data_IF_648623043110
#
_entry.id   IF_648623043110
#
_cell.length_a   1.000
_cell.length_b   1.000
_cell.length_c   1.000
_cell.angle_alpha   90.00
_cell.angle_beta   90.00
_cell.angle_gamma   90.00
#
_symmetry.space_group_name_H-M   'P 1'
#
loop_
_entity.id
_entity.type
_entity.pdbx_description
1 polymer ?
#
# COMPACT_ATOMS: atom_id res chain seq x y z
N UNK A 1 22.31 0.59 -7.54
CA UNK A 1 21.19 0.63 -6.67
C UNK A 1 20.45 0.93 -5.92
N UNK A 2 19.71 1.33 -5.58
CA UNK A 2 18.61 1.85 -3.97
C UNK A 2 19.10 0.64 -3.01
N UNK A 3 19.96 0.37 -2.14
CA UNK A 3 19.82 -0.46 -1.10
C UNK A 3 18.59 -0.53 0.11
N UNK A 4 18.39 0.84 0.29
CA UNK A 4 17.42 1.57 1.37
C UNK A 4 15.83 1.32 0.53
N UNK A 5 15.82 1.89 -0.35
CA UNK A 5 14.42 1.31 -1.13
C UNK A 5 14.02 -0.49 -1.34
N UNK A 6 15.20 -1.23 -1.48
CA UNK A 6 14.93 -2.40 -1.35
C UNK A 6 14.86 -2.48 -0.04
N UNK A 7 15.61 -2.63 1.01
CA UNK A 7 15.74 -2.99 2.47
C UNK A 7 13.42 -2.81 3.05
N UNK A 8 13.50 -1.04 2.76
CA UNK A 8 12.55 -0.41 2.93
C UNK A 8 11.21 -1.36 2.60
N UNK A 9 11.31 -2.12 1.25
CA UNK A 9 10.32 -2.65 0.59
C UNK A 9 10.15 -4.20 0.86
N UNK A 10 11.34 -4.35 1.35
CA UNK A 10 11.56 -5.95 2.18
C UNK A 10 10.73 -6.16 3.35
N UNK A 11 10.82 -4.96 4.27
CA UNK A 11 10.53 -4.54 6.24
C UNK A 11 9.00 -4.83 5.43
N UNK A 12 8.42 -3.93 4.77
CA UNK A 12 7.07 -3.69 4.79
C UNK A 12 6.43 -4.80 3.82
N UNK A 13 7.01 -5.72 3.36
CA UNK A 13 6.51 -6.86 2.44
C UNK A 13 6.67 -8.11 3.47
N UNK A 14 7.01 -8.14 4.55
CA UNK A 14 7.46 -8.68 5.66
C UNK A 14 6.05 -8.54 6.54
N UNK A 15 5.71 -7.65 6.88
CA UNK A 15 5.51 -7.30 7.86
C UNK A 15 3.29 -7.04 7.44
N UNK A 16 3.76 -6.56 6.30
CA UNK A 16 2.27 -6.93 5.33
C UNK A 16 1.56 -8.09 5.06
N UNK A 17 2.82 -8.95 5.01
CA UNK A 17 2.35 -11.19 4.69
C UNK A 17 2.31 -11.37 6.07
N UNK A 18 2.75 -11.13 6.79
CA UNK A 18 3.01 -11.69 8.35
C UNK A 18 1.03 -11.37 8.80
N UNK A 19 1.01 -9.59 8.95
CA UNK A 19 0.00 -9.38 9.72
C UNK A 19 -1.58 -9.92 9.00
N UNK A 20 -1.53 -9.71 7.25
CA UNK A 20 -2.69 -10.12 6.50
C UNK A 20 -2.66 -11.42 6.08
N UNK A 21 -1.60 -11.93 5.87
CA UNK A 21 -1.68 -13.20 5.70
C UNK A 21 -1.89 -14.35 6.24
N UNK A 22 -0.98 -13.95 7.32
CA UNK A 22 0.00 -15.13 8.89
C UNK A 22 -1.66 -14.68 9.94
N UNK A 23 -1.93 -13.17 9.75
CA UNK A 23 -2.73 -13.13 10.73
C UNK A 23 -2.22 -12.30 12.53
N UNK A 24 -0.72 -12.60 12.15
CA UNK A 24 0.30 -12.73 13.23
C UNK A 24 0.43 -10.66 13.30
N UNK A 25 -0.46 -10.06 14.70
CA UNK A 25 -0.04 -8.73 15.44
C UNK A 25 0.38 -7.68 14.64
N UNK A 26 -0.47 -6.92 14.17
CA UNK A 26 0.82 -5.57 13.04
C UNK A 26 1.31 -4.67 14.46
N UNK A 27 1.25 -4.85 15.55
CA UNK A 27 1.61 -4.11 16.18
C UNK A 27 3.02 -4.89 17.32
N UNK A 28 3.09 -5.90 16.71
CA UNK A 28 4.48 -6.49 17.01
C UNK A 28 5.17 -5.71 16.14
N UNK A 29 5.17 -5.59 14.80
CA UNK A 29 5.84 -5.13 13.98
C UNK A 29 6.34 -3.69 14.30
N UNK A 30 5.25 -2.96 14.27
CA UNK A 30 5.33 -1.51 14.64
C UNK A 30 6.56 -1.15 15.74
N UNK A 31 6.20 -1.67 17.28
CA UNK A 31 6.94 -1.87 18.69
C UNK A 31 8.16 -1.84 18.08
N UNK A 32 9.19 -3.06 16.82
CA UNK A 32 10.45 -2.82 16.54
C UNK A 32 10.86 -1.54 15.95
N UNK A 33 10.37 -1.08 14.60
CA UNK A 33 10.39 -0.09 14.49
C UNK A 33 10.39 1.24 15.19
N UNK A 34 9.22 1.63 15.93
CA UNK A 34 9.09 2.53 16.93
C UNK A 34 10.42 2.79 17.91
N UNK A 35 10.90 1.35 18.21
CA UNK A 35 12.07 1.26 19.20
C UNK A 35 13.80 1.30 18.92
N UNK A 36 13.85 1.22 17.21
CA UNK A 36 14.63 1.81 16.33
C UNK A 36 14.85 2.83 15.87
N UNK A 37 13.81 3.66 15.61
CA UNK A 37 13.42 5.19 15.78
C UNK A 37 13.88 5.92 16.83
N UNK A 38 13.10 5.53 18.07
CA UNK A 38 13.89 5.94 18.92
C UNK A 38 15.09 5.73 19.59
N UNK A 39 16.43 4.91 19.18
CA UNK A 39 17.42 4.69 19.47
C UNK A 39 18.51 5.60 18.36
N UNK A 40 17.70 5.92 17.11
CA UNK A 40 18.31 6.39 16.04
C UNK A 40 17.80 8.08 16.45
N UNK A 41 16.95 8.44 17.47
CA UNK A 41 16.46 9.86 17.53
C UNK A 41 15.75 10.13 16.21
N UNK A 42 15.03 9.48 15.94
CA UNK A 42 14.28 9.83 13.75
C UNK A 42 12.68 9.68 14.75
N UNK A 43 12.53 10.69 13.77
CA UNK A 43 10.28 10.48 13.47
C UNK A 43 9.73 9.64 12.71
N UNK A 44 10.71 9.71 11.28
CA UNK A 44 9.84 9.34 10.58
C UNK A 44 10.75 7.93 9.98
N UNK A 45 9.92 6.91 9.65
CA UNK A 45 10.67 5.63 8.66
C UNK A 45 11.41 6.04 7.52
N UNK A 46 11.39 7.25 7.16
CA UNK A 46 12.02 7.99 5.83
C UNK A 46 13.42 7.77 6.23
N UNK A 47 13.73 8.24 7.37
CA UNK A 47 15.11 8.87 8.13
C UNK A 47 15.66 7.44 8.52
N UNK A 48 15.52 6.26 8.76
CA UNK A 48 16.06 4.97 8.48
C UNK A 48 17.14 4.79 7.31
N UNK A 49 18.24 4.34 7.88
CA UNK A 49 19.35 3.67 7.05
C UNK A 49 19.08 2.37 6.43
N UNK A 50 19.52 2.33 5.46
CA UNK A 50 19.52 0.70 4.93
C UNK A 50 20.00 -0.14 5.86
N UNK A 51 21.06 0.21 6.98
CA UNK A 51 21.44 -0.77 8.15
C UNK A 51 20.40 -0.76 9.03
N UNK A 52 19.93 -0.10 9.63
CA UNK A 52 18.87 -0.07 9.93
C UNK A 52 17.68 -0.34 9.87
N UNK A 53 17.18 -0.31 8.62
CA UNK A 53 15.71 -1.31 7.87
C UNK A 53 16.88 -3.35 7.63
N UNK A 54 18.16 -3.17 7.63
CA UNK A 54 18.55 -4.58 7.84
C UNK A 54 18.15 -5.18 9.15
N UNK A 55 18.33 -4.25 10.07
CA UNK A 55 18.52 -4.82 11.61
C UNK A 55 16.49 -4.80 11.89
N UNK A 56 15.68 -3.72 11.49
CA UNK A 56 14.31 -4.06 11.66
C UNK A 56 13.64 -5.44 10.97
N UNK A 57 14.30 -5.77 9.68
CA UNK A 57 14.18 -7.26 8.75
C UNK A 57 14.35 -8.59 9.58
N UNK A 58 15.60 -8.19 10.55
CA UNK A 58 16.51 -9.06 11.23
C UNK A 58 14.75 -9.54 12.24
N UNK A 59 14.83 -8.85 13.29
CA UNK A 59 13.87 -8.45 14.19
C UNK A 59 12.36 -8.94 13.58
N UNK A 60 12.16 -8.69 12.53
CA UNK A 60 10.67 -9.21 12.33
C UNK A 60 10.36 -10.29 11.95
N UNK A 61 11.49 -11.31 10.96
CA UNK A 61 11.56 -11.99 10.74
C UNK A 61 11.60 -13.45 12.19
N UNK A 62 12.72 -12.72 13.05
CA UNK A 62 12.63 -13.64 14.40
C UNK A 62 11.05 -13.71 15.23
N UNK A 63 10.39 -12.50 15.06
CA UNK A 63 9.00 -12.42 14.94
C UNK A 63 8.00 -13.82 14.43
N UNK A 64 8.31 -13.40 13.40
CA UNK A 64 7.46 -14.32 12.62
C UNK A 64 7.75 -15.63 12.95
N UNK A 65 9.57 -16.15 13.14
CA UNK A 65 9.53 -17.41 13.34
C UNK A 65 8.94 -17.54 14.74
N UNK A 66 8.66 -16.82 15.94
CA UNK A 66 8.07 -17.08 17.56
C UNK A 66 6.75 -17.55 17.06
N UNK A 67 6.18 -17.06 16.35
CA UNK A 67 4.62 -16.75 16.10
C UNK A 67 3.95 -17.88 15.46
N UNK A 68 4.57 -18.35 14.33
CA UNK A 68 4.54 -19.26 13.35
C UNK A 68 5.25 -20.65 13.43
N UNK A 69 5.94 -20.97 14.15
CA UNK A 69 7.29 -22.21 14.80
C UNK A 69 7.95 -22.00 13.25
N UNK A 70 7.80 -21.34 12.37
CA UNK A 70 8.37 -21.75 10.82
C UNK A 70 9.29 -20.18 10.73
N UNK A 71 10.46 -20.48 9.57
CA UNK A 71 11.51 -19.13 9.19
C UNK A 71 9.94 -18.63 7.70
N UNK A 72 10.38 -16.77 8.07
CA UNK A 72 9.78 -16.33 7.14
C UNK A 72 10.10 -16.77 5.33
N UNK A 73 8.82 -17.52 4.65
CA UNK A 73 9.66 -18.42 3.22
C UNK A 73 9.86 -17.44 2.39
N UNK A 74 10.98 -17.56 1.63
CA UNK A 74 11.74 -16.48 0.59
C UNK A 74 11.51 -17.37 -0.37
N UNK A 75 10.46 -18.38 -1.16
CA UNK A 75 10.33 -18.61 -2.26
C UNK A 75 9.20 -17.28 -2.58
N UNK A 76 9.27 -16.95 -3.95
CA UNK A 76 8.24 -16.21 -4.15
C UNK A 76 6.63 -16.79 -4.56
N UNK A 77 6.86 -17.51 -4.56
CA UNK A 77 5.57 -18.74 -5.34
C UNK A 77 4.98 -19.24 -4.35
N UNK A 78 5.76 -20.03 -3.23
CA UNK A 78 4.79 -20.22 -1.90
C UNK A 78 4.35 -18.57 -1.23
N UNK A 79 4.92 -17.79 -1.11
CA UNK A 79 4.93 -16.53 -0.44
C UNK A 79 2.95 -16.04 -1.06
N UNK A 80 3.12 -15.80 -2.77
CA UNK A 80 2.21 -15.76 -3.73
C UNK A 80 0.85 -16.79 -3.21
N UNK A 81 0.90 -18.23 -2.66
CA UNK A 81 0.18 -18.90 -2.83
C UNK A 81 -0.28 -18.63 -1.63
N UNK A 82 0.19 -18.47 -0.87
CA UNK A 82 -0.72 -18.41 0.62
C UNK A 82 -1.05 -16.72 1.10
N UNK A 83 -0.91 -15.70 0.12
CA UNK A 83 -1.87 -14.45 -0.55
C UNK A 83 -3.07 -15.10 -0.68
N UNK A 84 -2.94 -15.60 -1.80
CA UNK A 84 -4.01 -16.39 -2.70
C UNK A 84 -5.02 -16.94 -1.68
N UNK A 85 -4.55 -17.93 -0.77
CA UNK A 85 -4.99 -18.62 0.12
C UNK A 85 -5.96 -17.61 1.37
N UNK A 86 -5.08 -16.62 1.71
CA UNK A 86 -5.47 -15.72 2.39
C UNK A 86 -6.61 -14.94 2.19
N UNK A 87 -6.52 -14.27 0.44
CA UNK A 87 -7.62 -13.85 0.01
C UNK A 87 -9.10 -14.65 0.00
N UNK A 88 -8.78 -16.42 -0.36
CA UNK A 88 -10.20 -16.72 -0.41
C UNK A 88 -10.78 -17.24 1.12
N UNK A 89 -10.13 -16.92 2.03
CA UNK A 89 -10.39 -17.49 2.98
C UNK A 89 -11.10 -15.94 3.73
N UNK A 90 -10.73 -14.77 3.60
CA UNK A 90 -11.39 -13.42 3.69
C UNK A 90 -12.67 -13.36 3.54
N UNK A 91 -13.48 -14.12 2.50
CA UNK A 91 -14.99 -14.36 2.35
C UNK A 91 -15.47 -14.82 3.30
N UNK A 92 -15.24 -15.48 4.27
CA UNK A 92 -15.95 -16.50 5.63
C UNK A 92 -15.23 -15.60 6.77
N UNK A 93 -14.75 -14.47 6.67
CA UNK A 93 -14.66 -13.56 7.91
C UNK A 93 -15.83 -12.51 8.04
N UNK A 94 -16.27 -12.49 9.48
CA UNK A 94 -17.17 -11.89 10.31
C UNK A 94 -17.63 -10.78 9.56
N UNK A 95 -16.37 -9.59 9.16
CA UNK A 95 -16.90 -8.44 8.43
C UNK A 95 -17.68 -8.71 6.89
N UNK A 96 -16.48 -9.37 6.41
CA UNK A 96 -17.00 -9.71 4.88
C UNK A 96 -18.62 -10.40 4.87
N UNK A 97 -19.03 -11.57 5.75
CA UNK A 97 -20.15 -12.25 6.43
C UNK A 97 -21.30 -10.78 6.07
N UNK A 98 -21.41 -9.80 7.50
CA UNK A 98 -21.96 -9.07 8.00
C UNK A 98 -22.31 -8.39 6.79
N UNK A 99 -21.53 -7.87 5.91
CA UNK A 99 -21.46 -6.95 4.41
C UNK A 99 -22.39 -7.37 3.61
N UNK A 100 -21.84 -8.76 3.26
CA UNK A 100 -22.38 -9.33 2.57
C UNK A 100 -24.13 -9.78 2.96
N UNK A 101 -24.75 -9.56 3.99
CA UNK A 101 -26.40 -9.84 3.89
C UNK A 101 -26.52 -8.36 4.37
N UNK A 102 -26.09 -7.28 4.46
CA UNK A 102 -26.29 -5.94 4.35
C UNK A 102 -26.87 -5.37 3.06
N UNK A 103 -25.58 -6.18 2.18
CA UNK A 103 -25.96 -5.49 0.69
C UNK A 103 -26.88 -6.96 0.22
N UNK A 104 -27.44 -7.88 0.54
CA UNK A 104 -28.15 -9.40 0.01
C UNK A 104 -27.21 -9.69 -1.50
N UNK A 105 -25.86 -10.06 -1.05
CA UNK A 105 -24.64 -10.73 -1.70
C UNK A 105 -24.98 -12.44 -1.22
N UNK A 106 -25.23 -13.28 -2.42
CA UNK A 106 -25.58 -14.29 -2.42
C UNK A 106 -23.86 -15.15 -0.99
N UNK A 107 -23.83 -16.04 -0.76
CA UNK A 107 -23.17 -16.01 0.22
C UNK A 107 -22.43 -17.40 -0.78
N UNK A 108 -22.88 -17.85 -1.71
CA UNK A 108 -22.09 -18.94 -2.76
C UNK A 108 -21.58 -18.28 -3.58
N UNK A 109 -21.91 -17.15 -3.88
CA UNK A 109 -20.90 -16.31 -4.63
C UNK A 109 -19.60 -16.69 -4.79
N UNK A 110 -19.18 -17.05 -3.53
CA UNK A 110 -17.24 -16.52 -3.19
C UNK A 110 -16.66 -15.44 -3.74
N UNK A 111 -14.84 -15.63 -4.25
CA UNK A 111 -14.46 -14.32 -4.55
C UNK A 111 -13.65 -14.54 -5.48
N UNK A 112 -12.81 -13.43 -5.90
CA UNK A 112 -11.67 -14.08 -6.66
C UNK A 112 -10.57 -13.12 -6.82
N UNK A 113 -9.18 -13.75 -6.81
CA UNK A 113 -8.04 -12.86 -7.36
C UNK A 113 -7.54 -12.57 -7.98
N UNK A 114 -6.87 -11.28 -8.34
CA UNK A 114 -6.27 -10.87 -9.18
C UNK A 114 -4.91 -10.72 -8.80
N UNK A 115 -3.46 -11.30 -9.65
CA UNK A 115 -2.45 -10.94 -9.37
C UNK A 115 -1.94 -9.67 -10.27
N UNK A 116 -1.80 -8.78 -9.97
CA UNK A 116 -1.44 -7.31 -10.32
C UNK A 116 0.45 -7.07 -9.78
N UNK A 117 1.02 -6.50 -11.10
CA UNK A 117 2.70 -5.68 -11.36
C UNK A 117 2.12 -4.58 -10.27
N UNK A 118 2.94 -4.64 -9.04
CA UNK A 118 3.20 -3.61 -8.38
C UNK A 118 4.11 -2.49 -8.85
N UNK A 119 3.80 -1.21 -8.44
CA UNK A 119 4.56 0.15 -8.98
C UNK A 119 4.37 0.53 -7.48
N UNK A 120 5.79 1.12 -7.41
CA UNK A 120 6.68 1.72 -6.25
C UNK A 120 6.36 2.88 -6.10
N UNK A 121 6.01 4.21 -5.36
CA UNK A 121 5.94 5.81 -4.91
C UNK A 121 7.09 5.88 -4.48
N UNK A 122 7.61 4.96 -3.51
CA UNK A 122 8.41 5.87 -2.56
C UNK A 122 9.93 4.63 -3.06
N UNK A 123 10.16 5.20 -4.47
CA UNK A 123 11.80 5.26 -5.10
C UNK A 123 12.54 6.29 -5.04
N UNK A 124 11.94 7.44 -4.25
CA UNK A 124 12.73 8.74 -4.41
C UNK A 124 11.45 9.89 -4.67
N UNK A 125 11.84 11.02 -4.89
CA UNK A 125 11.69 12.20 -5.64
C UNK A 125 10.67 12.52 -6.51
N UNK A 126 11.05 11.30 -7.24
CA UNK A 126 10.44 10.99 -8.58
C UNK A 126 9.78 9.98 -8.96
N UNK A 127 8.37 9.93 -7.81
CA UNK A 127 8.12 8.91 -7.51
C UNK A 127 6.86 9.34 -6.35
N UNK A 128 5.55 8.65 -6.66
CA UNK A 128 4.94 9.05 -5.58
C UNK A 128 3.62 8.16 -5.57
N UNK A 129 2.65 8.64 -4.43
CA UNK A 129 1.37 8.06 -4.91
C UNK A 129 0.35 8.58 -4.05
N UNK A 130 -1.02 8.18 -4.51
CA UNK A 130 -1.96 9.35 -4.47
C UNK A 130 -3.13 8.28 -3.98
N UNK A 131 -4.61 9.10 -3.72
CA UNK A 131 -6.06 8.75 -4.01
C UNK A 131 -6.65 9.87 -4.24
N UNK A 132 -7.07 9.63 -5.28
CA UNK A 132 -8.53 10.67 -5.96
C UNK A 132 -9.71 10.15 -6.47
N UNK A 133 -10.40 11.16 -6.58
CA UNK A 133 -12.06 11.40 -7.32
C UNK A 133 -11.97 12.06 -8.26
N UNK A 134 -12.85 11.27 -9.69
CA UNK A 134 -12.88 12.04 -10.99
C UNK A 134 -13.93 12.89 -10.40
N UNK A 135 -14.62 13.16 -9.45
CA UNK A 135 -15.54 14.61 -8.88
C UNK A 135 -15.55 14.10 -7.35
N UNK A 136 -15.84 15.48 -6.97
CA UNK A 136 -15.72 16.41 -5.73
C UNK A 136 -16.70 14.92 -4.78
N UNK A 137 -16.22 13.77 -3.89
CA UNK A 137 -17.39 13.20 -3.39
C UNK A 137 -18.42 13.66 -2.31
N UNK A 138 -18.35 15.03 -2.08
CA UNK A 138 -19.26 15.58 -1.45
C UNK A 138 -20.66 16.45 -2.33
N UNK A 139 -20.23 17.13 -3.58
CA UNK A 139 -20.58 17.84 -4.20
C UNK A 139 -21.29 17.44 -5.45
N UNK A 140 -20.33 16.22 -5.84
CA UNK A 140 -20.28 15.58 -7.19
C UNK A 140 -19.89 16.39 -8.41
N UNK A 141 -19.65 17.78 -8.19
CA UNK A 141 -18.89 18.68 -9.21
C UNK A 141 -17.45 17.83 -9.65
N UNK A 142 -17.90 18.22 -11.31
CA UNK A 142 -16.91 17.52 -12.03
C UNK A 142 -15.26 18.52 -11.91
N UNK A 143 -14.11 17.18 -11.82
CA UNK A 143 -13.11 18.05 -11.15
C UNK A 143 -11.68 16.81 -10.68
N UNK A 144 -10.97 16.54 -10.69
CA UNK A 144 -10.16 16.00 -10.03
C UNK A 144 -10.14 16.08 -8.86
N UNK A 145 -10.57 15.18 -7.47
CA UNK A 145 -10.22 16.11 -5.67
C UNK A 145 -9.55 14.44 -5.43
N UNK A 146 -8.59 14.84 -4.83
CA UNK A 146 -7.65 14.05 -4.00
C UNK A 146 -6.45 14.75 -3.64
N UNK A 147 -5.45 13.59 -2.90
CA UNK A 147 -4.05 13.83 -2.00
C UNK A 147 -3.46 12.58 -2.84
N UNK A 148 -2.07 13.53 -2.87
CA UNK A 148 -0.96 12.63 -3.05
C UNK A 148 0.23 12.76 -2.21
N UNK A 149 1.73 11.81 -1.80
CA UNK A 149 3.01 11.98 -1.00
C UNK A 149 3.61 11.56 -2.52
N UNK A 150 4.65 12.43 -2.35
CA UNK A 150 6.25 12.45 -3.07
C UNK A 150 6.70 11.09 -2.25
N UNK A 151 7.68 10.24 -2.77
CA UNK A 151 8.23 9.34 -2.25
C UNK A 151 7.55 8.49 -0.95
N UNK A 152 6.46 7.70 -1.00
CA UNK A 152 5.46 7.43 -0.45
C UNK A 152 5.03 5.97 -1.18
N UNK A 153 4.35 5.06 -0.37
CA UNK A 153 3.88 4.01 -0.43
C UNK A 153 1.85 4.79 -0.38
N UNK A 154 0.84 3.67 -0.68
CA UNK A 154 -0.55 4.11 -0.82
C UNK A 154 -1.11 4.24 0.73
N UNK A 155 -0.40 3.19 1.76
CA UNK A 155 -0.72 3.00 3.11
C UNK A 155 0.05 4.41 3.48
N UNK A 156 0.92 5.14 3.52
CA UNK A 156 1.21 6.54 4.12
C UNK A 156 0.15 7.11 4.05
N UNK A 157 -0.44 7.44 2.22
CA UNK A 157 -1.37 8.50 2.63
C UNK A 157 -2.64 8.09 3.40
N UNK A 158 -3.09 7.10 3.73
CA UNK A 158 -4.58 6.80 4.13
C UNK A 158 -3.82 6.41 5.74
N UNK A 159 -3.27 6.29 5.76
CA UNK A 159 -2.50 6.37 7.65
C UNK A 159 -1.89 7.84 8.28
N UNK A 160 -2.02 8.78 7.52
CA UNK A 160 -1.80 10.30 7.57
C UNK A 160 -0.84 10.45 8.96
N UNK A 161 0.25 9.68 8.34
CA UNK A 161 1.78 9.95 9.21
C UNK A 161 2.49 11.18 8.49
N UNK A 162 2.34 11.68 7.40
CA UNK A 162 2.42 12.47 6.70
C UNK A 162 1.39 13.75 6.09
N UNK A 163 1.84 14.45 6.02
CA UNK A 163 0.95 15.75 5.48
C UNK A 163 0.47 15.53 3.78
N UNK A 164 -0.28 15.07 3.17
CA UNK A 164 -0.36 14.65 1.94
C UNK A 164 -0.91 16.26 1.07
N UNK A 165 -0.32 16.45 0.02
CA UNK A 165 -0.38 17.82 -1.15
C UNK A 165 -1.93 17.82 -1.80
N UNK A 166 -2.39 18.61 -2.04
CA UNK A 166 -3.52 18.50 -2.86
C UNK A 166 -3.44 17.86 -4.41
N UNK A 167 -3.87 17.05 -4.91
CA UNK A 167 -3.61 16.53 -6.03
C UNK A 167 -3.38 17.40 -7.67
N UNK A 168 -3.90 18.44 -7.59
CA UNK A 168 -3.96 19.93 -8.54
C UNK A 168 -2.37 20.27 -8.21
N UNK A 169 -1.88 20.15 -7.04
CA UNK A 169 -0.15 20.57 -7.18
C UNK A 169 0.76 19.01 -7.79
N UNK A 170 0.12 18.40 -7.91
CA UNK A 170 0.63 17.15 -8.85
C UNK A 170 1.11 17.35 -10.47
N UNK A 171 0.80 18.70 -10.97
CA UNK A 171 0.63 19.68 -12.63
C UNK A 171 2.40 20.52 -12.32
N UNK A 172 2.62 20.72 -11.18
CA UNK A 172 3.85 21.61 -10.63
C UNK A 172 4.61 20.75 -10.73
N UNK A 173 4.58 19.50 -9.72
CA UNK A 173 5.30 18.63 -9.02
C UNK A 173 6.23 17.90 -9.53
N UNK A 174 4.93 17.11 -10.58
CA UNK A 174 5.35 16.23 -11.92
C UNK A 174 4.41 16.00 -13.31
N UNK A 175 4.67 17.35 -13.90
CA UNK A 175 3.60 17.52 -14.93
C UNK A 175 2.96 16.52 -15.84
N UNK A 176 4.08 15.72 -16.24
CA UNK A 176 3.92 14.33 -17.60
C UNK A 176 2.82 13.57 -16.90
N UNK A 177 3.42 12.98 -15.42
CA UNK A 177 2.23 12.22 -14.39
C UNK A 177 1.00 12.29 -14.69
N UNK A 178 0.85 13.76 -13.86
CA UNK A 178 -0.57 14.42 -14.12
C UNK A 178 -1.48 14.63 -15.25
N UNK A 179 -0.87 14.98 -16.02
CA UNK A 179 -1.73 14.87 -17.82
C UNK A 179 -1.94 13.65 -18.04
N UNK A 180 -1.04 12.13 -17.91
CA UNK A 180 -1.60 11.19 -18.09
C UNK A 180 -2.54 10.58 -16.75
N UNK A 181 -2.62 10.69 -15.52
CA UNK A 181 -3.33 10.79 -14.69
C UNK A 181 -5.04 11.32 -15.21
N UNK A 182 -4.78 13.00 -15.69
CA UNK A 182 -6.36 13.33 -15.97
C UNK A 182 -6.64 12.10 -17.56
N UNK A 183 -6.08 11.86 -18.03
CA UNK A 183 -6.30 11.00 -19.39
C UNK A 183 -7.17 9.50 -18.86
N UNK A 184 -5.92 9.04 -17.92
CA UNK A 184 -6.67 7.49 -17.41
C UNK A 184 -7.90 7.80 -16.55
N UNK A 185 -7.96 8.90 -15.26
CA UNK A 185 -9.11 9.29 -14.70
C UNK A 185 -10.17 9.26 -15.70
N UNK A 186 -10.15 10.66 -16.55
CA UNK A 186 -11.15 10.42 -17.94
C UNK A 186 -12.16 9.60 -18.01
N UNK A 187 -10.98 8.70 -18.51
CA UNK A 187 -11.50 7.22 -19.53
C UNK A 187 -11.97 6.67 -18.21
N UNK A 188 -12.26 5.86 -17.15
CA UNK A 188 -12.42 5.43 -16.32
C UNK A 188 -14.07 6.07 -15.86
N UNK A 189 -14.06 7.73 -15.94
CA UNK A 189 -15.14 7.90 -15.56
C UNK A 189 -16.31 7.89 -16.59
N UNK A 190 -15.68 7.85 -17.99
CA UNK A 190 -16.33 6.87 -18.84
C UNK A 190 -16.92 6.02 -18.79
N UNK A 191 -15.74 5.12 -19.11
CA UNK A 191 -15.94 3.76 -19.50
C UNK A 191 -17.26 3.44 -18.30
N UNK A 192 -17.37 3.30 -16.98
CA UNK A 192 -17.63 3.25 -15.67
C UNK A 192 -19.02 3.68 -15.22
N UNK A 193 -19.20 4.87 -15.94
CA UNK A 193 -19.87 6.43 -15.81
C UNK A 193 -20.44 6.62 -14.77
N UNK A 194 -19.07 6.06 -13.54
CA UNK A 194 -19.01 5.83 -11.92
C UNK A 194 -18.24 7.26 -11.46
N UNK A 195 -18.43 7.67 -10.05
CA UNK A 195 -17.57 8.46 -9.18
C UNK A 195 -15.87 6.98 -8.92
N UNK A 196 -15.21 7.55 -9.68
CA UNK A 196 -13.83 6.54 -9.15
C UNK A 196 -12.86 6.88 -7.99
N UNK A 197 -12.60 6.05 -6.98
CA UNK A 197 -11.36 6.14 -6.29
C UNK A 197 -10.43 5.67 -7.41
N UNK A 198 -9.33 6.26 -7.83
CA UNK A 198 -8.42 5.32 -8.05
C UNK A 198 -7.14 5.95 -7.37
N UNK A 199 -6.01 4.69 -7.45
CA UNK A 199 -4.76 4.75 -6.80
C UNK A 199 -3.84 4.69 -7.41
N UNK A 200 -3.54 5.93 -8.05
CA UNK A 200 -2.65 6.10 -9.27
C UNK A 200 -0.94 5.98 -8.54
N UNK A 201 -0.43 4.68 -8.55
CA UNK A 201 1.42 4.76 -7.85
C UNK A 201 1.69 4.47 -9.03
N UNK A 202 2.27 5.72 -9.86
CA UNK A 202 3.24 5.48 -10.96
C UNK A 202 5.02 5.76 -10.44
N UNK A 203 5.68 5.07 -11.05
CA UNK A 203 7.18 5.45 -11.37
C UNK A 203 7.82 6.44 -13.08
N UNK A 204 7.77 7.70 -12.77
CA UNK A 204 8.12 8.05 -14.05
C UNK A 204 9.50 7.35 -14.47
N UNK A 205 9.63 6.65 -15.56
CA UNK A 205 10.35 6.48 -16.37
C UNK A 205 12.04 7.19 -16.35
N UNK A 206 12.75 6.51 -16.09
CA UNK A 206 14.14 7.21 -15.85
C UNK A 206 14.39 7.17 -17.38
N UNK A 207 14.72 8.31 -18.21
CA UNK A 207 15.06 8.68 -19.66
C UNK A 207 16.80 8.18 -19.79
#
# INVERSE_FOLDING_TARGET
GNPRFAYDSYRRFIQMFSDVVMEVPKSLFERVIDEIKEDRKVHFDTELTAEDLKEVIRRFKEIYKEKMGEEFPQEPRVQLMEAVKAVFRSWDNERAIVYRRMNDIPGDWGTAVNVQSMVFGNMGNTSGTGVAFTRNPSTGAKGIYGEYLINAQGEDVVAGIRTPQPITRLEEDLPECYEEFLKIANRLEEHLSLIHISEPTRRTPIS
#
